data_IF_651807158845
#
_entry.id   IF_651807158845
#
_cell.length_a   1.000
_cell.length_b   1.000
_cell.length_c   1.000
_cell.angle_alpha   90.00
_cell.angle_beta   90.00
_cell.angle_gamma   90.00
#
_symmetry.space_group_name_H-M   'P 1'
#
loop_
_entity.id
_entity.type
_entity.pdbx_description
1 polymer ?
#
# COMPACT_ATOMS: atom_id res chain seq x y z
N UNK A 1 -23.59 4.85 37.55
CA UNK A 1 -24.37 4.00 36.44
C UNK A 1 -25.00 2.53 37.35
N UNK A 2 -26.58 2.40 37.49
CA UNK A 2 -27.50 1.88 38.90
C UNK A 2 -26.81 0.03 38.55
N UNK A 3 -26.89 -0.05 39.96
CA UNK A 3 -26.20 -2.11 39.65
C UNK A 3 -27.51 -2.72 39.09
N UNK A 4 -28.45 -2.28 39.10
CA UNK A 4 -29.68 -2.78 38.68
C UNK A 4 -29.37 -3.03 36.84
N UNK A 5 -28.43 -2.19 36.15
CA UNK A 5 -28.73 -2.36 35.12
C UNK A 5 -27.25 -3.47 34.59
N UNK A 6 -25.74 -3.37 35.23
CA UNK A 6 -25.12 -4.96 35.67
C UNK A 6 -26.09 -6.42 35.62
N UNK A 7 -27.10 -6.20 36.95
CA UNK A 7 -27.22 -7.72 36.97
C UNK A 7 -28.28 -8.23 35.40
N UNK A 8 -29.19 -6.52 34.70
CA UNK A 8 -30.15 -7.09 33.70
C UNK A 8 -29.07 -7.51 32.47
N UNK A 9 -28.19 -6.87 32.28
CA UNK A 9 -27.40 -6.96 31.29
C UNK A 9 -26.68 -8.75 31.84
N UNK A 10 -26.61 -8.95 32.24
CA UNK A 10 -25.46 -10.61 33.15
C UNK A 10 -26.24 -11.27 32.81
N UNK A 11 -27.80 -11.02 32.97
CA UNK A 11 -29.39 -11.81 32.85
C UNK A 11 -29.39 -12.04 31.17
N UNK A 12 -29.46 -10.84 30.35
CA UNK A 12 -29.14 -11.31 29.26
C UNK A 12 -28.19 -12.20 28.13
N UNK A 13 -27.10 -11.42 28.55
CA UNK A 13 -25.57 -12.63 28.31
C UNK A 13 -26.07 -14.10 29.01
N UNK A 14 -26.53 -14.33 29.73
CA UNK A 14 -26.38 -15.34 30.05
C UNK A 14 -27.51 -16.13 29.40
N UNK A 15 -28.65 -15.80 29.25
CA UNK A 15 -29.80 -16.53 27.92
C UNK A 15 -29.48 -16.59 26.75
N UNK A 16 -28.49 -15.48 26.68
CA UNK A 16 -27.97 -15.65 24.70
C UNK A 16 -27.08 -16.92 24.55
N UNK A 17 -26.20 -17.23 25.98
CA UNK A 17 -25.36 -18.25 26.02
C UNK A 17 -25.83 -20.00 26.17
N UNK A 18 -27.10 -19.47 26.67
CA UNK A 18 -27.99 -20.81 27.23
C UNK A 18 -28.83 -21.02 25.58
N UNK A 19 -28.93 -20.20 24.88
CA UNK A 19 -29.69 -20.17 23.40
C UNK A 19 -28.25 -20.81 22.64
N UNK A 20 -27.33 -20.47 22.23
CA UNK A 20 -26.28 -20.93 21.65
C UNK A 20 -26.09 -22.29 21.71
N UNK A 21 -25.99 -22.56 23.24
CA UNK A 21 -25.64 -24.07 23.61
C UNK A 21 -26.41 -24.93 23.03
N UNK A 22 -28.10 -24.76 22.59
CA UNK A 22 -29.31 -25.21 22.96
C UNK A 22 -28.97 -25.48 21.07
N UNK A 23 -28.63 -24.52 20.32
CA UNK A 23 -28.72 -24.70 19.12
C UNK A 23 -27.51 -26.35 18.49
N UNK A 24 -26.50 -25.95 18.94
CA UNK A 24 -25.20 -26.98 18.95
C UNK A 24 -25.50 -28.15 19.06
N UNK A 25 -27.06 -28.64 20.00
CA UNK A 25 -27.07 -30.28 20.44
C UNK A 25 -28.15 -30.51 19.52
N UNK A 26 -28.81 -29.56 18.40
CA UNK A 26 -29.67 -29.83 17.27
C UNK A 26 -28.98 -30.86 16.07
N UNK A 27 -27.67 -30.24 15.38
CA UNK A 27 -27.13 -30.66 14.67
C UNK A 27 -26.26 -31.96 14.54
N UNK A 28 -26.90 -32.81 15.59
CA UNK A 28 -26.11 -33.93 16.01
C UNK A 28 -26.27 -35.19 16.09
N UNK A 29 -27.50 -35.94 15.77
CA UNK A 29 -28.40 -36.99 15.79
C UNK A 29 -29.57 -37.19 14.05
N UNK A 30 -28.48 -37.93 13.31
CA UNK A 30 -29.50 -38.97 12.50
C UNK A 30 -28.78 -40.15 12.08
N UNK A 31 -28.68 -41.14 12.54
CA UNK A 31 -28.54 -42.43 12.01
C UNK A 31 -29.22 -43.09 10.96
N UNK A 32 -28.42 -43.96 9.56
CA UNK A 32 -28.59 -44.02 8.41
C UNK A 32 -29.31 -45.62 8.73
N UNK A 33 -29.68 -46.65 7.62
CA UNK A 33 -30.07 -46.16 6.00
C UNK A 33 -31.31 -46.68 5.47
N UNK A 34 -31.46 -46.42 4.12
CA UNK A 34 -31.17 -47.35 2.79
C UNK A 34 -31.21 -46.48 1.68
N UNK A 35 -30.72 -47.34 0.40
CA UNK A 35 -30.63 -48.09 -0.62
C UNK A 35 -30.93 -46.65 -1.58
N UNK A 36 -30.12 -46.23 -2.46
CA UNK A 36 -30.16 -46.35 -3.54
C UNK A 36 -28.72 -45.90 -4.64
N UNK A 37 -28.16 -46.10 -5.47
CA UNK A 37 -27.34 -46.19 -6.24
C UNK A 37 -27.43 -44.66 -6.75
N UNK A 38 -26.36 -44.36 -7.08
CA UNK A 38 -25.74 -43.18 -8.26
C UNK A 38 -25.23 -41.97 -7.93
N UNK A 39 -23.38 -41.96 -8.24
CA UNK A 39 -22.80 -40.81 -8.57
C UNK A 39 -21.87 -40.09 -7.55
N UNK A 40 -20.43 -40.31 -7.76
CA UNK A 40 -19.46 -39.73 -6.63
C UNK A 40 -19.86 -37.80 -7.19
N UNK A 41 -20.52 -37.37 -5.85
CA UNK A 41 -20.80 -35.84 -5.83
C UNK A 41 -18.93 -35.89 -5.34
N UNK A 42 -18.42 -34.68 -6.50
CA UNK A 42 -17.50 -34.66 -6.45
C UNK A 42 -17.76 -33.14 -5.25
N UNK A 43 -17.01 -33.08 -3.95
CA UNK A 43 -16.90 -32.53 -3.20
C UNK A 43 -16.71 -31.18 -3.63
N UNK A 44 -16.51 -30.39 -4.29
CA UNK A 44 -16.76 -29.14 -5.04
C UNK A 44 -16.67 -28.22 -3.46
N UNK A 45 -16.60 -28.07 -2.71
CA UNK A 45 -17.28 -26.80 -1.86
C UNK A 45 -17.18 -25.79 -2.11
N UNK A 46 -18.16 -24.99 -2.45
CA UNK A 46 -18.90 -23.79 -3.01
C UNK A 46 -17.97 -22.92 -1.80
N UNK A 47 -17.10 -22.46 -1.98
CA UNK A 47 -16.21 -20.98 -0.93
C UNK A 47 -17.27 -19.74 -0.55
N UNK A 48 -17.20 -19.77 0.72
CA UNK A 48 -18.22 -18.47 0.82
C UNK A 48 -17.44 -17.38 0.22
N UNK A 49 -18.68 -15.72 -0.14
CA UNK A 49 -18.17 -14.42 -0.47
C UNK A 49 -17.53 -14.13 0.36
N UNK A 50 -17.01 -14.13 1.72
CA UNK A 50 -16.37 -13.70 2.65
C UNK A 50 -15.09 -14.62 2.75
N UNK A 51 -14.99 -15.54 2.46
CA UNK A 51 -13.68 -16.99 2.34
C UNK A 51 -13.07 -16.31 0.97
N UNK A 52 -13.50 -16.04 -0.58
CA UNK A 52 -13.42 -15.22 -1.10
C UNK A 52 -12.54 -14.32 -1.43
N UNK A 53 -13.40 -13.30 -0.45
CA UNK A 53 -12.84 -11.74 -0.34
C UNK A 53 -11.85 -11.53 0.66
N UNK A 54 -11.19 -12.66 1.50
CA UNK A 54 -10.06 -12.63 2.08
C UNK A 54 -9.29 -13.05 1.21
N UNK A 55 -9.18 -14.11 0.41
CA UNK A 55 -8.52 -14.41 -0.28
C UNK A 55 -7.76 -13.44 -1.31
N UNK A 56 -8.79 -13.02 -1.77
CA UNK A 56 -8.34 -11.40 -2.63
C UNK A 56 -7.79 -10.69 -2.05
N UNK A 57 -7.77 -10.27 -0.82
CA UNK A 57 -7.27 -9.64 -0.05
C UNK A 57 -5.56 -9.89 0.14
N UNK A 58 -5.42 -10.89 0.41
CA UNK A 58 -4.26 -11.49 0.98
C UNK A 58 -3.31 -11.66 -0.63
N UNK A 59 -4.02 -12.25 -1.40
CA UNK A 59 -3.33 -11.75 -2.90
C UNK A 59 -2.65 -10.38 -3.09
N UNK A 60 -3.45 -9.68 -3.20
CA UNK A 60 -3.42 -8.15 -2.96
C UNK A 60 -1.82 -7.68 -1.86
N UNK A 61 -1.67 -7.55 -1.06
CA UNK A 61 -0.98 -7.95 -0.29
C UNK A 61 0.32 -8.40 -0.62
N UNK A 62 -0.16 -9.88 -0.87
CA UNK A 62 1.52 -10.51 -1.32
C UNK A 62 1.30 -10.35 -3.18
N UNK A 63 1.08 -9.43 -3.54
CA UNK A 63 1.53 -8.60 -4.69
C UNK A 63 2.05 -7.38 -4.53
N UNK A 64 1.33 -6.99 -3.32
CA UNK A 64 2.31 -5.69 -2.92
C UNK A 64 3.37 -5.54 -2.42
N UNK A 65 3.53 -6.34 -1.63
CA UNK A 65 4.50 -6.66 -0.69
C UNK A 65 6.36 -7.05 -1.67
N UNK A 66 5.61 -7.91 -2.79
CA UNK A 66 6.41 -8.38 -4.22
C UNK A 66 6.92 -6.90 -4.80
N UNK A 67 6.37 -5.99 -4.91
CA UNK A 67 6.65 -4.81 -5.73
C UNK A 67 7.38 -3.94 -5.21
N UNK A 68 6.81 -3.85 -3.53
CA UNK A 68 7.95 -3.03 -2.81
C UNK A 68 9.41 -3.89 -3.04
N UNK A 69 9.54 -4.74 -2.57
CA UNK A 69 10.91 -6.07 -2.44
C UNK A 69 11.42 -5.89 -4.00
N UNK A 70 10.96 -5.40 -4.44
CA UNK A 70 11.96 -5.62 -6.42
C UNK A 70 12.91 -5.26 -5.81
N UNK A 71 14.35 -5.89 -6.04
CA UNK A 71 15.63 -5.39 -6.72
C UNK A 71 16.41 -4.79 -7.31
N UNK A 72 15.66 -3.79 -7.40
CA UNK A 72 16.80 -2.68 -7.78
C UNK A 72 17.18 -1.67 -6.79
N UNK A 73 18.27 -0.48 -7.42
CA UNK A 73 18.87 0.71 -6.48
C UNK A 73 18.07 1.81 -6.75
N UNK A 74 17.31 2.28 -8.00
CA UNK A 74 16.48 2.83 -7.97
C UNK A 74 15.31 3.81 -6.61
N UNK A 75 15.28 4.78 -6.56
CA UNK A 75 14.00 5.06 -6.11
C UNK A 75 12.96 4.85 -6.60
N UNK A 76 11.92 3.92 -6.02
CA UNK A 76 10.78 4.03 -7.16
C UNK A 76 9.39 4.57 -6.64
N UNK A 77 8.74 4.95 -7.47
CA UNK A 77 7.04 5.41 -6.74
C UNK A 77 5.76 4.60 -7.38
N UNK A 78 5.72 4.31 -6.26
CA UNK A 78 4.13 3.38 -6.55
C UNK A 78 3.02 3.95 -6.11
N UNK A 79 1.83 4.53 -7.06
CA UNK A 79 0.81 5.13 -7.03
C UNK A 79 -0.40 4.17 -6.70
N UNK A 80 -1.04 4.24 -5.63
CA UNK A 80 -2.54 3.35 -5.07
C UNK A 80 -3.70 3.64 -5.45
N UNK A 81 -4.44 3.75 -5.92
CA UNK A 81 -5.72 4.35 -6.21
C UNK A 81 -6.85 3.26 -6.10
N UNK A 82 -7.69 3.64 -5.58
CA UNK A 82 -8.84 3.17 -4.69
C UNK A 82 -10.28 4.02 -5.03
N UNK A 83 -11.11 3.25 -5.25
CA UNK A 83 -12.87 4.30 -5.44
C UNK A 83 -13.24 4.51 -4.17
N UNK A 84 -12.69 4.15 -3.24
CA UNK A 84 -12.90 4.40 -1.45
C UNK A 84 -11.90 4.23 -0.74
N UNK A 85 -10.55 5.02 -0.50
CA UNK A 85 -10.11 4.28 0.52
C UNK A 85 -10.28 4.53 1.94
N UNK A 86 -10.38 3.42 2.24
CA UNK A 86 -11.75 2.92 3.60
C UNK A 86 -10.50 1.93 4.58
N UNK A 87 -10.41 2.43 5.79
CA UNK A 87 -9.35 1.61 6.92
C UNK A 87 -10.07 0.17 7.09
N UNK A 88 -10.79 -0.75 6.30
CA UNK A 88 -11.43 -1.79 6.20
C UNK A 88 -11.27 -2.15 4.89
N UNK A 89 -10.74 -1.48 3.91
CA UNK A 89 -10.32 -1.60 2.80
C UNK A 89 -9.35 -1.58 1.84
N UNK A 90 -8.54 -0.94 1.01
CA UNK A 90 -7.60 -0.73 0.68
C UNK A 90 -6.36 -0.40 1.49
N UNK A 91 -6.87 0.77 2.64
CA UNK A 91 -5.62 1.28 3.28
C UNK A 91 -5.27 -0.32 4.04
N UNK A 92 -5.99 -1.27 4.44
CA UNK A 92 -6.00 -2.20 4.95
C UNK A 92 -5.07 -3.04 4.13
N UNK A 93 -5.27 -3.22 2.98
CA UNK A 93 -4.36 -3.86 2.14
C UNK A 93 -2.70 -3.31 2.38
N UNK A 94 -2.94 -1.90 2.23
CA UNK A 94 -1.55 -1.26 2.31
C UNK A 94 -1.29 -1.35 3.53
N UNK A 95 -1.96 -1.67 4.77
CA UNK A 95 -0.98 -1.15 6.04
C UNK A 95 -0.67 -2.65 6.37
N UNK A 96 -1.34 -3.52 5.76
CA UNK A 96 -0.78 -5.12 5.99
C UNK A 96 0.46 -5.25 5.27
N UNK A 97 0.15 -4.89 3.99
CA UNK A 97 1.59 -4.99 3.26
C UNK A 97 3.18 -4.33 4.13
N UNK A 98 2.55 -3.06 4.57
CA UNK A 98 3.50 -2.49 5.36
C UNK A 98 3.96 -3.19 6.44
N UNK A 99 3.20 -3.57 7.09
CA UNK A 99 3.71 -4.09 8.91
C UNK A 99 4.32 -5.54 8.38
N UNK A 100 4.48 -6.38 6.85
CA UNK A 100 5.01 -7.03 6.83
C UNK A 100 6.54 -7.09 7.44
N UNK A 101 7.02 -8.40 8.43
CA UNK A 101 8.50 -8.24 9.03
C UNK A 101 9.42 -8.37 7.75
N UNK A 102 8.92 -8.62 6.30
CA UNK A 102 10.05 -8.70 5.61
C UNK A 102 10.70 -7.00 4.51
N UNK A 103 9.25 -6.33 5.44
CA UNK A 103 9.75 -5.22 4.43
C UNK A 103 10.69 -4.28 5.58
N UNK A 104 10.31 -3.95 6.73
CA UNK A 104 10.92 -3.67 8.05
C UNK A 104 12.77 -4.23 7.76
N UNK A 105 13.05 -5.35 7.43
CA UNK A 105 14.37 -5.48 7.03
C UNK A 105 14.90 -5.40 5.67
N UNK A 106 14.34 -4.92 5.07
CA UNK A 106 15.25 -4.18 3.91
C UNK A 106 15.40 -2.79 3.63
N UNK A 107 14.66 -2.10 4.26
CA UNK A 107 14.36 -1.16 4.68
C UNK A 107 15.40 -0.32 5.84
N UNK A 108 16.21 0.86 5.83
CA UNK A 108 17.11 1.44 7.22
C UNK A 108 15.94 2.45 8.36
N UNK A 109 14.76 2.94 6.76
CA UNK A 109 14.24 3.57 7.34
C UNK A 109 12.75 3.27 7.14
N UNK A 110 11.48 3.19 7.78
CA UNK A 110 10.13 3.09 7.29
C UNK A 110 9.42 4.30 8.17
N UNK A 111 8.49 5.19 7.44
CA UNK A 111 7.25 5.49 7.86
C UNK A 111 5.80 5.75 6.86
N UNK A 112 4.90 5.46 7.88
CA UNK A 112 3.62 6.31 7.14
C UNK A 112 3.04 7.22 7.72
N UNK A 113 2.63 8.01 7.17
CA UNK A 113 2.27 9.25 6.76
C UNK A 113 0.84 9.68 6.31
N UNK A 114 0.36 10.06 7.13
CA UNK A 114 -1.05 10.73 6.41
C UNK A 114 -1.06 12.28 6.33
N UNK A 115 -1.32 12.37 4.71
CA UNK A 115 -1.08 14.09 4.67
C UNK A 115 -2.21 14.73 5.21
N UNK A 116 -1.52 15.91 5.63
CA UNK A 116 -2.58 16.99 6.23
C UNK A 116 -3.11 17.86 5.52
N UNK A 117 -4.43 18.20 5.67
CA UNK A 117 -4.58 19.56 4.74
C UNK A 117 -5.05 20.71 5.29
N UNK A 118 -4.53 22.31 5.06
CA UNK A 118 -3.83 22.09 4.28
C UNK A 118 -2.48 21.89 4.33
N UNK A 119 -1.41 21.35 3.36
CA UNK A 119 0.01 20.60 3.61
C UNK A 119 0.52 21.75 4.02
N UNK A 120 1.68 21.35 4.92
CA UNK A 120 2.97 22.01 5.46
C UNK A 120 3.74 21.11 5.07
N UNK A 121 4.98 21.31 4.42
CA UNK A 121 6.19 21.00 4.07
C UNK A 121 6.86 20.55 5.55
N UNK A 122 6.99 21.66 6.15
CA UNK A 122 7.80 21.67 7.75
C UNK A 122 6.95 20.37 8.23
N UNK A 123 5.33 20.11 8.78
CA UNK A 123 5.13 19.03 9.65
C UNK A 123 5.02 17.46 9.06
N UNK A 124 4.73 17.91 8.19
CA UNK A 124 5.24 16.87 6.83
C UNK A 124 6.23 16.26 7.16
N UNK A 125 7.69 16.52 7.43
CA UNK A 125 9.05 16.13 7.54
C UNK A 125 9.27 15.53 9.35
N UNK A 126 8.48 16.55 9.69
CA UNK A 126 8.23 16.15 10.90
C UNK A 126 7.55 14.82 11.64
N UNK A 127 7.08 14.58 11.09
CA UNK A 127 6.10 13.70 11.17
C UNK A 127 6.68 12.19 10.63
N UNK A 128 7.63 12.31 9.50
CA UNK A 128 8.81 11.27 9.18
C UNK A 128 9.38 11.07 9.68
N UNK A 129 10.34 12.33 10.51
CA UNK A 129 11.84 12.12 11.08
C UNK A 129 11.15 11.73 12.76
N UNK A 130 10.24 11.86 12.97
CA UNK A 130 9.31 11.73 14.47
C UNK A 130 9.24 10.05 14.12
N UNK A 131 8.36 9.03 13.19
CA UNK A 131 8.12 8.09 12.70
C UNK A 131 9.58 7.30 12.73
N UNK A 132 10.32 7.67 12.10
CA UNK A 132 11.43 6.69 11.22
C UNK A 132 12.32 6.44 13.34
N UNK A 133 12.33 7.95 13.53
CA UNK A 133 13.30 7.45 14.82
C UNK A 133 12.51 6.78 16.23
N UNK A 134 11.05 6.85 16.34
CA UNK A 134 10.09 6.00 17.16
C UNK A 134 10.53 4.56 16.80
N UNK A 135 10.54 4.12 15.37
CA UNK A 135 10.38 3.08 14.71
C UNK A 135 12.16 2.51 15.18
N UNK A 136 13.12 3.51 15.40
CA UNK A 136 14.81 2.69 15.58
C UNK A 136 14.88 2.25 17.05
N UNK A 137 13.99 2.81 17.94
CA UNK A 137 14.60 2.78 19.33
C UNK A 137 13.37 1.15 19.88
N UNK A 138 12.03 1.17 19.15
CA UNK A 138 11.73 -0.12 19.37
C UNK A 138 12.68 -1.41 19.05
N UNK A 139 13.98 -1.12 18.73
CA UNK A 139 14.80 -2.40 18.25
C UNK A 139 15.51 -2.67 19.25
N UNK A 140 15.46 -2.09 20.54
CA UNK A 140 16.07 -2.39 21.88
C UNK A 140 15.27 -2.73 22.84
N UNK A 141 15.27 -3.85 23.31
CA UNK A 141 14.58 -4.56 24.11
C UNK A 141 14.33 -4.24 25.69
N UNK A 142 14.00 -2.97 25.38
CA UNK A 142 14.08 -2.00 27.18
C UNK A 142 12.34 -2.09 26.81
N UNK A 143 11.62 -2.54 28.06
CA UNK A 143 10.24 -2.58 28.05
C UNK A 143 10.03 -1.24 27.36
N UNK A 144 8.08 -1.30 27.72
CA UNK A 144 7.42 -0.46 27.12
C UNK A 144 7.38 0.78 28.05
N UNK A 145 7.91 1.82 27.63
CA UNK A 145 8.41 2.94 28.57
C UNK A 145 7.41 4.09 27.67
N UNK A 146 6.68 4.72 28.73
CA UNK A 146 6.25 6.13 28.29
C UNK A 146 6.91 6.64 27.18
N UNK A 147 6.18 7.24 26.37
CA UNK A 147 6.78 8.41 25.11
C UNK A 147 6.83 9.03 25.87
N UNK A 148 6.52 9.62 27.22
CA UNK A 148 7.46 10.86 27.98
C UNK A 148 8.79 10.54 28.25
N UNK A 149 9.05 9.42 28.95
CA UNK A 149 9.89 9.02 28.95
C UNK A 149 11.60 8.78 27.85
N UNK A 150 10.71 8.28 27.04
CA UNK A 150 11.53 8.30 25.46
C UNK A 150 12.03 9.53 24.94
N UNK A 151 11.52 10.64 25.26
CA UNK A 151 11.43 11.85 24.41
C UNK A 151 12.11 12.29 25.94
N UNK A 152 12.27 12.20 26.96
CA UNK A 152 13.16 13.20 28.00
C UNK A 152 14.52 12.24 27.85
N UNK A 153 14.84 10.96 27.72
CA UNK A 153 16.13 9.74 27.60
C UNK A 153 16.89 10.68 26.20
N UNK A 154 15.93 11.10 25.46
CA UNK A 154 16.32 12.18 23.99
C UNK A 154 17.14 13.03 23.96
N UNK A 155 16.50 13.66 24.91
CA UNK A 155 16.72 14.92 25.43
C UNK A 155 18.15 15.13 25.82
N UNK A 156 18.59 14.01 26.61
CA UNK A 156 19.92 13.87 27.18
C UNK A 156 20.59 13.43 26.22
N UNK A 157 20.54 12.35 25.41
CA UNK A 157 21.55 12.15 24.66
C UNK A 157 22.61 13.60 23.81
N UNK A 158 24.07 13.72 23.74
CA UNK A 158 24.70 14.37 23.42
C UNK A 158 25.59 14.15 22.02
N UNK A 159 25.20 12.76 21.30
CA UNK A 159 25.99 12.44 19.87
C UNK A 159 24.61 13.37 19.23
N UNK A 160 25.63 14.21 18.51
CA UNK A 160 24.92 15.01 17.12
C UNK A 160 25.61 14.56 15.99
N UNK A 161 24.98 13.32 16.06
CA UNK A 161 25.12 12.73 14.07
C UNK A 161 23.94 11.84 13.62
N UNK A 162 23.76 12.29 12.62
CA UNK A 162 22.70 11.83 11.33
C UNK A 162 21.36 11.65 12.39
N UNK A 163 20.19 10.91 12.45
CA UNK A 163 19.09 10.98 13.03
C UNK A 163 17.79 12.03 14.15
N UNK A 164 19.02 11.38 15.01
CA UNK A 164 19.44 12.25 16.36
C UNK A 164 19.86 13.86 16.52
N UNK A 165 20.84 14.47 15.39
CA UNK A 165 20.74 15.60 14.87
C UNK A 165 19.67 16.25 14.66
N UNK A 166 18.86 15.73 13.45
CA UNK A 166 18.31 16.63 12.53
C UNK A 166 16.67 16.45 13.29
N UNK A 167 16.34 14.98 14.37
CA UNK A 167 15.01 15.46 15.68
C UNK A 167 15.28 16.34 16.53
N UNK A 168 16.50 16.55 17.36
CA UNK A 168 16.71 17.81 18.04
C UNK A 168 16.58 18.84 17.39
N UNK A 169 17.51 19.40 15.99
CA UNK A 169 16.97 20.37 15.48
C UNK A 169 15.65 20.60 15.11
N UNK A 170 14.91 19.65 14.79
CA UNK A 170 13.50 19.81 14.59
C UNK A 170 13.04 20.13 16.40
N UNK A 171 12.90 19.43 17.56
CA UNK A 171 12.57 19.97 18.22
C UNK A 171 13.10 20.98 19.19
N UNK A 172 13.55 22.05 18.75
CA UNK A 172 14.46 23.01 19.45
C UNK A 172 13.92 24.46 18.61
N UNK A 173 13.22 24.13 17.80
CA UNK A 173 12.31 24.91 16.82
C UNK A 173 12.91 26.09 16.53
N UNK A 174 14.20 26.07 15.87
CA UNK A 174 15.21 26.96 15.59
C UNK A 174 16.21 27.01 14.48
N UNK A 175 15.01 26.85 13.13
CA UNK A 175 15.04 25.81 11.84
C UNK A 175 14.30 27.08 10.64
N UNK A 176 15.00 27.66 9.99
CA UNK A 176 14.40 27.91 8.69
C UNK A 176 13.63 26.76 7.88
N UNK A 177 12.89 26.87 7.25
CA UNK A 177 12.25 25.73 6.70
C UNK A 177 13.28 25.16 5.43
N UNK A 178 14.21 25.75 4.64
CA UNK A 178 14.61 25.51 3.75
C UNK A 178 15.50 24.85 4.74
N UNK A 179 16.36 25.05 6.13
CA UNK A 179 17.57 24.26 6.67
C UNK A 179 16.95 22.97 6.72
N UNK A 180 15.73 22.99 7.62
CA UNK A 180 15.18 21.48 7.33
C UNK A 180 15.10 20.80 6.42
N UNK A 181 14.65 20.80 4.85
CA UNK A 181 14.70 20.12 3.70
C UNK A 181 15.62 19.68 3.76
N UNK A 182 17.06 20.61 3.77
CA UNK A 182 18.42 20.18 3.69
C UNK A 182 18.98 19.42 4.46
N UNK A 183 18.54 19.04 5.61
CA UNK A 183 19.08 18.22 6.72
C UNK A 183 18.52 16.95 6.67
N UNK A 184 17.50 17.06 6.36
CA UNK A 184 16.47 15.81 5.87
C UNK A 184 16.99 14.85 4.85
N UNK A 185 17.03 16.03 3.73
CA UNK A 185 17.72 15.25 2.81
C UNK A 185 19.31 14.71 2.70
N UNK A 186 19.80 15.21 3.55
CA UNK A 186 21.54 14.57 4.30
C UNK A 186 21.35 13.27 4.99
N UNK A 187 20.04 13.51 5.84
CA UNK A 187 19.85 12.26 6.34
C UNK A 187 19.37 10.80 5.64
N UNK A 188 18.41 11.34 4.49
CA UNK A 188 17.93 10.10 3.75
C UNK A 188 18.72 9.76 2.54
N UNK A 189 20.11 10.71 1.96
CA UNK A 189 21.21 10.16 1.59
C UNK A 189 21.72 9.01 1.56
N UNK A 190 21.91 8.75 2.70
CA UNK A 190 22.42 7.71 3.19
C UNK A 190 22.02 6.26 4.03
N UNK A 191 20.54 6.64 3.87
CA UNK A 191 19.38 5.48 4.49
C UNK A 191 19.15 5.03 3.13
N UNK A 192 18.49 3.78 3.24
CA UNK A 192 17.50 2.80 2.51
C UNK A 192 16.27 3.09 3.20
N UNK A 193 15.05 3.45 2.19
CA UNK A 193 13.65 4.24 2.90
C UNK A 193 12.35 3.50 2.50
N UNK A 194 11.42 3.18 2.82
CA UNK A 194 9.90 2.73 2.68
C UNK A 194 9.17 4.20 3.15
N UNK A 195 8.50 5.14 2.72
CA UNK A 195 7.99 5.98 2.83
C UNK A 195 6.48 5.61 2.31
N UNK A 196 5.44 5.86 2.86
CA UNK A 196 4.15 5.33 2.84
C UNK A 196 3.25 6.55 2.79
N UNK A 197 2.22 7.31 2.07
CA UNK A 197 1.83 8.56 2.59
C UNK A 197 0.80 8.05 1.59
N UNK A 198 -0.56 8.77 2.58
CA UNK A 198 -1.90 8.38 2.51
C UNK A 198 -2.23 9.56 2.21
N UNK A 199 -3.50 9.04 1.36
CA UNK A 199 -4.26 10.84 0.99
C UNK A 199 -4.04 11.88 0.41
N UNK A 200 -3.20 11.45 -0.61
CA UNK A 200 -2.96 12.42 -1.53
C UNK A 200 -3.87 13.11 -1.86
N UNK A 201 -4.23 14.08 -2.23
CA UNK A 201 -5.55 15.15 -2.90
C UNK A 201 -5.10 15.38 -4.07
N UNK A 202 -3.95 16.70 -4.31
CA UNK A 202 -3.57 17.28 -5.68
C UNK A 202 -2.01 16.23 -5.66
N UNK A 203 -1.74 17.03 -7.27
CA UNK A 203 -0.48 17.02 -8.04
C UNK A 203 0.67 18.10 -7.11
N UNK A 204 -0.07 19.15 -7.10
CA UNK A 204 1.12 20.29 -6.89
C UNK A 204 1.52 19.66 -5.21
N UNK A 205 0.70 19.07 -4.46
CA UNK A 205 1.26 18.56 -3.30
C UNK A 205 2.56 17.44 -3.25
N UNK A 206 1.83 16.71 -4.50
CA UNK A 206 3.32 16.05 -4.24
C UNK A 206 4.33 16.45 -5.12
N UNK A 207 4.42 17.45 -6.65
CA UNK A 207 5.53 17.91 -6.34
C UNK A 207 5.79 18.72 -5.43
N UNK A 208 5.55 19.33 -4.36
CA UNK A 208 6.23 19.96 -3.08
C UNK A 208 7.17 18.65 -2.60
N UNK A 209 6.44 17.56 -2.55
CA UNK A 209 6.37 16.17 -1.64
C UNK A 209 7.79 15.28 -1.79
N UNK A 210 7.69 15.21 -3.52
CA UNK A 210 8.95 14.65 -4.07
C UNK A 210 10.18 15.26 -3.73
N UNK A 211 10.21 16.66 -3.85
CA UNK A 211 10.99 17.38 -3.73
C UNK A 211 11.97 16.96 -2.55
N UNK A 212 11.97 16.28 -1.46
CA UNK A 212 11.92 15.91 -0.01
C UNK A 212 12.96 14.42 -0.36
N UNK A 213 12.84 13.98 -1.13
CA UNK A 213 13.61 12.69 -1.40
C UNK A 213 14.64 12.68 -2.56
N UNK A 214 15.71 12.06 -1.67
CA UNK A 214 16.51 11.84 -2.62
C UNK A 214 17.30 10.65 -3.55
N UNK A 215 17.22 10.79 -4.82
CA UNK A 215 17.16 9.38 -5.40
C UNK A 215 18.66 9.20 -5.29
N UNK A 216 19.20 8.20 -4.25
CA UNK A 216 20.16 8.04 -3.50
C UNK A 216 20.80 6.43 -4.08
N UNK A 217 20.52 6.02 -4.68
CA UNK A 217 20.39 4.66 -5.44
C UNK A 217 20.76 3.90 -4.54
N UNK A 218 19.86 3.41 -3.32
CA UNK A 218 20.03 2.60 -2.32
C UNK A 218 18.35 1.67 -2.20
N UNK A 219 17.69 1.67 -3.28
CA UNK A 219 16.75 0.65 -3.58
C UNK A 219 15.32 1.22 -3.01
N UNK A 220 15.27 2.85 -2.40
CA UNK A 220 14.01 3.14 -1.42
C UNK A 220 12.60 3.08 -2.67
N UNK A 221 11.94 3.29 -1.92
CA UNK A 221 10.68 3.23 -2.13
C UNK A 221 9.16 4.18 -1.57
N UNK A 222 8.47 5.04 -2.56
CA UNK A 222 7.98 5.82 -1.79
C UNK A 222 6.59 5.30 -2.43
N UNK A 223 5.53 4.81 -1.54
CA UNK A 223 3.90 4.54 -1.55
C UNK A 223 3.23 5.42 -1.66
N UNK A 224 2.46 5.82 -2.59
CA UNK A 224 1.51 6.94 -2.35
C UNK A 224 -0.15 6.41 -2.74
N UNK A 225 -0.88 7.03 -1.87
CA UNK A 225 -2.62 6.31 -1.67
C UNK A 225 -3.33 7.79 -2.01
N UNK A 226 -4.22 7.51 -3.18
CA UNK A 226 -4.89 8.71 -3.32
C UNK A 226 -6.40 8.13 -4.26
N UNK A 227 -7.45 8.90 -3.79
CA UNK A 227 -8.68 8.47 -4.30
C UNK A 227 -8.92 9.33 -5.67
N UNK A 228 -7.99 10.07 -6.15
CA UNK A 228 -7.63 10.53 -7.57
C UNK A 228 -7.35 10.08 -8.44
N UNK A 229 -7.77 8.71 -9.34
CA UNK A 229 -7.19 8.46 -10.60
C UNK A 229 -5.76 9.64 -11.38
N UNK A 230 -6.55 10.78 -11.31
CA UNK A 230 -5.40 11.75 -12.25
C UNK A 230 -4.09 11.97 -11.37
N UNK A 231 -4.59 12.03 -9.98
CA UNK A 231 -3.17 12.27 -9.36
C UNK A 231 -2.60 11.32 -9.43
N UNK A 232 -2.93 10.15 -9.04
CA UNK A 232 -2.50 8.57 -9.42
C UNK A 232 -1.11 8.51 -10.43
N UNK A 233 -1.71 8.55 -11.25
CA UNK A 233 -1.24 8.87 -12.83
C UNK A 233 0.04 9.61 -12.97
N UNK A 234 -0.19 10.86 -12.85
CA UNK A 234 0.63 11.76 -12.52
C UNK A 234 2.21 11.53 -11.83
N UNK A 235 1.76 11.37 -10.66
CA UNK A 235 3.10 11.11 -9.59
C UNK A 235 3.81 9.91 -10.35
N UNK A 236 3.72 8.93 -10.91
CA UNK A 236 4.86 8.39 -11.47
C UNK A 236 5.67 8.97 -12.72
N UNK A 237 5.32 10.35 -13.19
CA UNK A 237 5.43 11.28 -14.22
C UNK A 237 4.94 11.04 -15.62
N UNK A 238 5.19 11.74 -16.74
CA UNK A 238 4.96 11.66 -17.87
C UNK A 238 5.46 11.67 -19.45
N UNK A 239 7.21 11.68 -18.73
CA UNK A 239 8.32 11.44 -19.36
C UNK A 239 7.94 9.71 -20.46
N UNK A 240 7.40 8.67 -19.17
CA UNK A 240 6.96 6.92 -19.33
C UNK A 240 5.76 6.39 -19.54
N UNK A 241 4.81 7.03 -20.76
CA UNK A 241 3.89 6.71 -20.74
C UNK A 241 3.77 5.17 -20.66
N UNK A 242 4.48 4.81 -21.77
CA UNK A 242 5.30 3.57 -22.37
C UNK A 242 5.39 2.21 -20.84
N UNK A 243 5.88 2.58 -19.70
CA UNK A 243 6.28 2.00 -18.67
C UNK A 243 5.42 2.22 -17.98
N UNK A 244 4.55 2.78 -17.57
CA UNK A 244 3.35 3.24 -16.38
C UNK A 244 2.61 1.73 -16.15
N UNK A 245 2.79 0.88 -15.98
CA UNK A 245 1.91 -0.52 -15.51
C UNK A 245 0.81 0.05 -14.73
N UNK A 246 -0.49 -0.54 -14.97
CA UNK A 246 -1.07 -0.67 -14.23
C UNK A 246 -1.77 -1.86 -13.70
N UNK A 247 -1.11 -2.61 -12.19
CA UNK A 247 -1.39 -3.94 -11.64
C UNK A 247 -3.12 -3.54 -11.09
N UNK A 248 -4.54 -3.76 -11.40
CA UNK A 248 -5.62 -4.32 -10.61
C UNK A 248 -5.22 -5.82 -9.67
N UNK A 249 -5.29 -5.12 -8.02
CA UNK A 249 -5.50 -5.71 -7.27
C UNK A 249 -6.56 -6.96 -7.16
N UNK A 250 -6.30 -8.25 -6.90
CA UNK A 250 -7.18 -9.37 -7.42
C UNK A 250 -8.36 -9.35 -6.20
N UNK A 251 -8.58 -7.66 -5.13
CA UNK A 251 -9.68 -7.32 -4.79
C UNK A 251 -10.76 -6.37 -5.74
N UNK A 252 -10.13 -5.80 -7.32
CA UNK A 252 -10.80 -5.14 -7.70
C UNK A 252 -11.18 -3.88 -7.86
N UNK A 253 -10.43 -3.32 -6.56
CA UNK A 253 -10.48 -1.59 -5.44
C UNK A 253 -9.77 -1.48 -5.72
N UNK A 254 -8.07 -1.84 -5.74
CA UNK A 254 -7.23 -1.42 -5.34
C UNK A 254 -6.53 -1.27 -6.97
N UNK A 255 -5.93 0.00 -7.49
CA UNK A 255 -5.00 -0.29 -8.59
C UNK A 255 -3.78 0.06 -8.64
N UNK A 256 -2.29 -0.48 -8.73
CA UNK A 256 -1.42 0.45 -8.76
C UNK A 256 -0.68 0.76 -9.82
N UNK A 257 -0.08 2.13 -10.38
CA UNK A 257 0.56 2.91 -11.00
C UNK A 257 1.97 2.86 -10.60
N UNK A 258 3.01 1.86 -11.66
CA UNK A 258 4.18 1.95 -11.41
C UNK A 258 4.96 1.81 -12.51
N UNK A 259 6.48 2.41 -12.85
CA UNK A 259 7.62 2.06 -13.77
C UNK A 259 7.80 0.84 -13.80
N UNK A 260 7.85 0.05 -15.05
CA UNK A 260 8.27 -1.17 -15.04
C UNK A 260 9.57 -1.02 -15.85
N UNK A 261 10.87 -1.36 -15.20
CA UNK A 261 12.49 -1.36 -15.84
C UNK A 261 12.46 -2.25 -17.22
N UNK A 262 12.44 -2.09 -18.01
CA UNK A 262 12.67 -3.07 -18.80
C UNK A 262 14.09 -3.56 -18.71
N UNK A 263 14.03 -5.22 -18.49
CA UNK A 263 15.37 -5.89 -18.00
C UNK A 263 15.92 -6.34 -19.64
N UNK A 264 16.54 -5.31 -20.37
CA UNK A 264 17.03 -5.62 -21.49
C UNK A 264 18.65 -5.56 -21.23
N UNK A 265 19.05 -6.62 -21.11
CA UNK A 265 20.70 -6.53 -21.21
C UNK A 265 21.33 -7.41 -20.12
N UNK A 266 20.60 -8.17 -19.45
CA UNK A 266 21.66 -9.07 -18.38
C UNK A 266 21.87 -10.67 -18.69
N UNK A 267 22.33 -11.03 -19.73
CA UNK A 267 22.13 -12.42 -20.00
C UNK A 267 23.18 -13.39 -19.46
N UNK A 268 22.03 -14.29 -18.90
CA UNK A 268 22.70 -15.80 -19.45
C UNK A 268 21.21 -16.91 -18.52
N UNK A 269 20.92 -18.12 -19.25
CA UNK A 269 21.75 -19.20 -19.77
C UNK A 269 20.92 -19.44 -21.30
N UNK A 270 21.42 -19.00 -22.48
CA UNK A 270 20.64 -19.82 -23.57
C UNK A 270 19.78 -21.37 -23.73
N UNK A 271 18.46 -20.86 -23.46
CA UNK A 271 17.71 -22.71 -24.81
C UNK A 271 17.19 -22.57 -25.49
N UNK A 272 18.13 -23.35 -26.60
CA UNK A 272 17.64 -23.48 -27.66
C UNK A 272 16.25 -23.87 -28.39
N UNK A 273 15.90 -22.82 -29.34
CA UNK A 273 15.12 -23.82 -30.00
C UNK A 273 14.84 -23.03 -30.81
N UNK A 274 14.93 -23.91 -32.37
CA UNK A 274 15.37 -23.38 -33.91
C UNK A 274 13.90 -22.29 -34.20
N UNK A 275 14.44 -21.36 -35.57
CA UNK A 275 13.27 -20.22 -36.34
C UNK A 275 12.75 -21.23 -37.22
N UNK A 276 11.90 -20.83 -37.33
CA UNK A 276 10.42 -20.93 -38.53
C UNK A 276 10.47 -19.13 -38.97
N UNK A 277 11.31 -19.40 -40.32
CA UNK A 277 11.53 -17.85 -41.45
C UNK A 277 9.97 -18.26 -42.09
N UNK A 278 9.37 -16.77 -41.75
CA UNK A 278 8.49 -16.29 -43.20
C UNK A 278 8.80 -14.67 -43.17
N UNK A 279 9.57 -14.45 -44.45
CA UNK A 279 10.02 -13.23 -44.87
C UNK A 279 8.88 -12.23 -45.36
N UNK A 280 9.16 -11.16 -44.96
CA UNK A 280 8.49 -10.27 -45.92
C UNK A 280 8.76 -8.60 -45.17
N UNK A 281 10.23 -8.30 -45.71
CA UNK A 281 10.01 -6.70 -45.37
C UNK A 281 9.69 -5.73 -46.05
N UNK A 282 9.22 -4.57 -45.11
CA UNK A 282 9.82 -3.43 -46.04
C UNK A 282 9.98 -2.05 -44.57
N UNK A 283 11.34 -1.35 -44.98
CA UNK A 283 11.83 -0.34 -44.30
C UNK A 283 11.09 0.75 -44.17
N UNK A 284 11.30 1.70 -43.10
CA UNK A 284 11.75 3.06 -42.84
C UNK A 284 10.37 3.76 -43.31
N UNK A 285 9.46 5.01 -42.24
CA UNK A 285 9.80 6.16 -42.44
C UNK A 285 8.73 6.41 -41.24
N UNK A 286 9.78 7.75 -41.30
CA UNK A 286 9.31 8.60 -39.36
C UNK A 286 8.34 9.56 -40.32
N UNK A 287 7.38 9.73 -39.73
CA UNK A 287 6.40 10.36 -39.58
C UNK A 287 5.43 11.14 -38.58
N UNK A 288 5.35 12.16 -38.27
CA UNK A 288 5.22 12.70 -37.15
C UNK A 288 3.51 12.92 -37.23
N UNK A 289 2.89 12.54 -36.19
CA UNK A 289 1.40 13.22 -36.08
C UNK A 289 1.20 13.91 -34.76
N UNK A 290 1.23 15.04 -34.67
CA UNK A 290 0.14 15.63 -33.52
C UNK A 290 -0.68 15.46 -33.92
N UNK A 291 -1.83 14.98 -33.25
CA UNK A 291 -3.22 14.69 -33.18
C UNK A 291 -3.86 14.06 -31.59
N UNK A 292 -4.29 15.78 -31.61
CA UNK A 292 -5.36 15.83 -30.99
C UNK A 292 -6.26 15.09 -29.59
N UNK A 293 -5.67 15.46 -28.55
CA UNK A 293 -5.42 15.04 -26.77
C UNK A 293 -7.12 14.92 -26.60
N UNK A 294 -7.97 14.89 -27.40
CA UNK A 294 -9.45 14.73 -26.50
C UNK A 294 -10.68 13.64 -26.95
N UNK A 295 -9.96 12.76 -27.66
CA UNK A 295 -11.01 10.81 -28.80
C UNK A 295 -11.16 10.29 -27.40
N UNK A 296 -10.03 9.79 -26.56
CA UNK A 296 -10.04 8.96 -25.84
C UNK A 296 -10.42 8.69 -24.09
N UNK A 297 -11.15 9.67 -24.07
CA UNK A 297 -12.43 10.16 -22.86
C UNK A 297 -13.41 9.67 -23.08
N UNK A 298 -14.02 8.83 -24.66
CA UNK A 298 -15.30 8.77 -24.60
C UNK A 298 -15.82 7.44 -24.41
N UNK A 299 -14.83 6.37 -24.36
CA UNK A 299 -15.26 4.83 -24.39
C UNK A 299 -14.86 4.19 -22.62
N UNK A 300 -15.54 5.05 -21.56
CA UNK A 300 -15.41 4.80 -20.12
C UNK A 300 -17.12 5.00 -19.89
N UNK A 301 -18.12 5.89 -20.58
CA UNK A 301 -19.02 5.85 -20.26
C UNK A 301 -20.35 5.30 -20.96
N UNK A 302 -20.33 3.65 -20.97
CA UNK A 302 -21.68 3.11 -21.87
C UNK A 302 -20.89 2.06 -20.92
N UNK A 303 -21.87 1.95 -19.51
CA UNK A 303 -22.43 0.78 -18.99
C UNK A 303 -24.22 0.81 -19.58
N UNK A 304 -24.56 -0.68 -19.95
CA UNK A 304 -25.95 -0.71 -20.45
C UNK A 304 -26.84 -0.46 -19.62
N UNK A 305 -28.03 0.72 -20.00
CA UNK A 305 -29.28 0.62 -19.38
C UNK A 305 -30.26 -0.86 -19.73
N UNK A 306 -30.73 -1.15 -18.68
CA UNK A 306 -31.69 -1.87 -18.40
C UNK A 306 -33.30 -1.89 -19.27
N UNK A 307 -33.71 -2.73 -19.88
CA UNK A 307 -35.15 -2.28 -20.89
C UNK A 307 -36.08 -2.37 -19.61
N UNK A 308 -36.90 -1.22 -19.55
CA UNK A 308 -38.29 -0.94 -18.60
C UNK A 308 -39.04 -1.33 -18.70
N UNK A 309 -39.35 -2.67 -17.96
CA UNK A 309 -40.84 -3.63 -17.90
C UNK A 309 -42.05 -2.48 -18.84
N UNK A 310 -42.99 -3.12 -19.66
CA UNK A 310 -44.21 -2.57 -20.13
C UNK A 310 -45.33 -2.74 -18.75
N UNK A 311 -45.97 -1.97 -18.48
CA UNK A 311 -47.25 -1.67 -17.79
C UNK A 311 -48.26 -2.85 -17.75
#
# INVERSE_FOLDING_TARGET
MSLTRLKELRAKVEEVSQRNQRYHLIKGSSSIPTSAIGQPISSSATMSAAEDARLRRQKAKLDLVELINCKDDALRVTALWGTSISELGEISVIKSAYEDPMIHKNFDCCAWITLMHPFNQTDFIQSIVTQIYVNSLQGTGEGRTTIGAQVLKMMATTKEDGLAHVFKRFLMQKTEEDSLVYEFKRFLNDQSYLIVLNDLHTIEEWDCIKTCFPNNKKGSRIIVSTEQVGVASLCIGAEEEALVHKKLFSDQSLYAFYTKVSQEGRNSKEERSIPFEASAGVNISTHKNILTRMETMATLEELPRQPEAPT
#
